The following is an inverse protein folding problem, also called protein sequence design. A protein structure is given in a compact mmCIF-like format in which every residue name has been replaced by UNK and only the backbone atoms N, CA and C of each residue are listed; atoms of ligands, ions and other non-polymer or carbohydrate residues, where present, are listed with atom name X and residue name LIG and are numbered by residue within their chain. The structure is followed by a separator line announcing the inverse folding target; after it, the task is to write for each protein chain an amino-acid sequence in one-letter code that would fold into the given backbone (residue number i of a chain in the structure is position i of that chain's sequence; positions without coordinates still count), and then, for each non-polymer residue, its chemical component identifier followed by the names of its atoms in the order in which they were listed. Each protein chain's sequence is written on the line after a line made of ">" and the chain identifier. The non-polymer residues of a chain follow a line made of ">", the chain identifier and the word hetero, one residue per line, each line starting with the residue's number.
data_IF_210213222658
#
_entry.id   IF_210213222658
#
_cell.length_a   1.000
_cell.length_b   1.000
_cell.length_c   1.000
_cell.angle_alpha   90.00
_cell.angle_beta   90.00
_cell.angle_gamma   90.00
#
_symmetry.space_group_name_H-M   'P 1'
#
loop_
_entity.id
_entity.type
_entity.pdbx_description
1 polymer ?
#
# COMPACT_ATOMS: atom_id res chain seq x y z
N UNK A 1 5.99 8.22 0.33
CA UNK A 1 5.39 8.75 1.61
C UNK A 1 4.45 7.50 2.32
N UNK A 2 4.98 7.66 3.71
CA UNK A 2 4.65 6.48 4.37
C UNK A 2 4.33 6.81 5.95
N UNK A 3 4.40 7.76 6.94
CA UNK A 3 4.55 8.17 8.12
C UNK A 3 3.11 7.84 9.04
N UNK A 4 2.54 7.34 8.04
CA UNK A 4 1.26 6.70 8.25
C UNK A 4 1.29 5.14 8.31
N UNK A 5 2.21 4.62 7.73
CA UNK A 5 2.40 2.72 7.88
C UNK A 5 1.76 2.14 8.40
N UNK A 6 1.93 2.49 9.63
CA UNK A 6 1.44 2.02 10.66
C UNK A 6 -0.22 1.65 11.05
N UNK A 7 -0.80 3.11 10.57
CA UNK A 7 -2.27 2.83 10.17
C UNK A 7 -2.64 1.33 9.63
N UNK A 8 -1.92 1.44 8.56
CA UNK A 8 -2.41 -0.30 7.64
C UNK A 8 -2.06 -1.24 8.47
N UNK A 9 -0.73 -1.14 8.84
CA UNK A 9 -0.19 -2.19 9.27
C UNK A 9 -0.88 -2.98 10.62
N UNK A 10 -1.34 -1.59 11.63
CA UNK A 10 -2.33 -1.70 12.60
C UNK A 10 -4.07 -2.11 12.30
N UNK A 11 -4.54 -1.72 10.48
CA UNK A 11 -5.61 -1.96 10.78
C UNK A 11 -6.62 -1.25 11.29
N UNK A 12 -5.67 0.39 12.00
CA UNK A 12 -6.55 1.03 12.66
C UNK A 12 -6.19 2.51 12.90
N UNK A 13 -6.30 3.32 13.06
CA UNK A 13 -5.61 4.68 13.52
C UNK A 13 -4.65 4.11 14.77
N UNK A 14 -3.38 4.22 14.45
CA UNK A 14 -2.64 3.82 15.25
C UNK A 14 -1.18 4.47 15.20
N UNK A 15 -0.28 5.10 15.86
CA UNK A 15 0.78 6.10 15.96
C UNK A 15 1.58 5.88 16.73
N UNK A 16 2.91 5.40 16.90
CA UNK A 16 3.81 5.19 17.54
C UNK A 16 4.90 6.49 17.01
N UNK A 17 6.02 6.33 16.53
CA UNK A 17 6.89 7.03 15.87
C UNK A 17 6.97 7.04 14.74
N UNK A 18 5.73 6.93 13.83
CA UNK A 18 5.92 7.04 12.29
C UNK A 18 6.07 8.25 11.69
N UNK A 19 5.65 9.30 12.53
CA UNK A 19 5.86 10.86 11.93
C UNK A 19 7.06 11.40 12.55
N UNK A 20 8.22 10.73 13.90
CA UNK A 20 8.95 11.25 14.05
C UNK A 20 10.77 11.10 12.62
N UNK A 21 11.30 11.62 12.24
CA UNK A 21 12.68 11.32 11.79
C UNK A 21 13.72 10.08 11.87
N UNK A 22 13.27 9.27 13.32
CA UNK A 22 13.54 8.24 13.90
C UNK A 22 12.49 7.06 13.43
N UNK A 23 11.15 7.68 13.35
CA UNK A 23 10.57 6.41 12.58
C UNK A 23 10.83 6.41 10.70
N UNK A 24 11.03 7.25 10.55
CA UNK A 24 11.40 7.15 8.91
C UNK A 24 12.47 6.23 8.32
N UNK A 25 13.15 5.92 9.35
CA UNK A 25 14.55 5.58 9.04
C UNK A 25 14.02 3.75 9.69
N UNK A 26 13.45 3.95 10.90
CA UNK A 26 13.27 2.55 11.46
C UNK A 26 11.78 1.85 10.84
N UNK A 27 10.91 2.61 10.55
CA UNK A 27 9.51 2.17 9.95
C UNK A 27 9.53 2.29 8.78
N UNK A 28 9.25 3.57 8.60
CA UNK A 28 9.22 4.02 6.58
C UNK A 28 9.62 3.43 5.78
N UNK A 29 11.07 3.77 5.87
CA UNK A 29 11.82 3.66 4.65
C UNK A 29 12.31 1.95 4.41
N UNK A 30 12.52 1.25 5.84
CA UNK A 30 12.76 -0.05 5.49
C UNK A 30 11.11 -1.10 4.89
N UNK A 31 9.98 -0.65 5.07
CA UNK A 31 8.55 -0.69 4.66
C UNK A 31 8.25 -0.25 3.42
N UNK A 32 8.70 0.68 2.83
CA UNK A 32 8.53 1.29 1.92
C UNK A 32 9.15 0.66 0.62
N UNK A 33 10.81 0.31 1.01
CA UNK A 33 11.37 -0.76 0.28
C UNK A 33 10.95 -2.09 0.08
N UNK A 34 10.69 -2.47 1.19
CA UNK A 34 9.46 -4.17 0.54
C UNK A 34 8.75 -4.20 -0.53
N UNK A 35 7.76 -3.06 -0.03
CA UNK A 35 6.64 -2.26 -0.68
C UNK A 35 6.45 -2.71 -2.13
N UNK A 36 8.09 -1.49 -2.44
CA UNK A 36 8.74 -1.38 -3.34
C UNK A 36 8.29 -2.28 -4.50
N UNK A 37 9.49 -3.27 -3.39
CA UNK A 37 9.85 -4.92 -4.27
C UNK A 37 8.61 -5.40 -4.15
N UNK A 38 7.54 -5.77 -3.37
CA UNK A 38 6.69 -6.30 -3.35
C UNK A 38 5.89 -5.87 -4.78
N UNK A 39 5.52 -4.63 -5.09
CA UNK A 39 4.88 -4.08 -5.97
C UNK A 39 5.63 -4.54 -7.42
N UNK A 40 6.76 -3.87 -7.85
CA UNK A 40 7.67 -4.14 -8.71
C UNK A 40 7.66 -5.93 -9.04
N UNK A 41 7.99 -6.82 -8.24
CA UNK A 41 8.04 -8.05 -8.61
C UNK A 41 6.84 -8.84 -8.71
N UNK A 42 5.78 -8.25 -8.03
CA UNK A 42 4.85 -9.47 -8.21
C UNK A 42 3.65 -8.66 -8.51
N UNK A 43 2.94 -7.68 -7.72
CA UNK A 43 1.83 -7.22 -8.33
C UNK A 43 1.76 -6.19 -9.62
N UNK A 44 2.86 -5.46 -10.33
CA UNK A 44 3.07 -4.78 -11.26
C UNK A 44 3.02 -5.91 -12.44
N UNK A 45 3.87 -7.23 -12.39
CA UNK A 45 3.49 -8.05 -13.51
C UNK A 45 2.47 -8.98 -13.74
N UNK A 46 1.48 -8.47 -12.58
CA UNK A 46 0.16 -9.21 -12.40
C UNK A 46 -1.07 -8.39 -13.01
N UNK A 47 -0.89 -6.82 -12.71
CA UNK A 47 -1.75 -6.30 -13.43
C UNK A 47 -2.37 -6.57 -14.60
N UNK A 48 -2.08 -6.84 -15.79
CA UNK A 48 -2.65 -6.97 -17.26
C UNK A 48 -3.72 -8.45 -16.73
N UNK A 49 -3.59 -9.35 -15.85
CA UNK A 49 -4.20 -10.64 -15.62
C UNK A 49 -5.46 -10.17 -14.19
N UNK A 50 -5.11 -9.02 -14.24
CA UNK A 50 -6.17 -8.77 -12.43
C UNK A 50 -7.60 -7.75 -12.75
N UNK A 51 -7.09 -7.10 -14.12
CA UNK A 51 -7.46 -5.97 -15.09
C UNK A 51 -8.98 -6.41 -15.82
N UNK A 52 -9.79 -5.96 -15.73
CA UNK A 52 -10.62 -6.46 -16.72
C UNK A 52 -10.53 -5.90 -17.95
N UNK A 53 -10.56 -6.76 -19.00
CA UNK A 53 -10.24 -6.46 -20.61
C UNK A 53 -11.61 -5.58 -21.21
N UNK A 54 -11.77 -4.69 -19.91
CA UNK A 54 -12.76 -3.55 -20.70
C UNK A 54 -12.00 -2.09 -21.13
N UNK A 55 -12.23 -1.91 -22.41
CA UNK A 55 -11.58 -0.56 -22.86
C UNK A 55 -10.29 -0.81 -23.53
N UNK A 56 -9.75 -2.07 -23.01
CA UNK A 56 -7.98 -2.16 -23.28
C UNK A 56 -7.50 -1.85 -22.38
N UNK A 57 -7.89 -1.78 -21.02
CA UNK A 57 -7.05 -1.38 -20.10
C UNK A 57 -6.18 -2.05 -19.22
N UNK A 58 -6.22 -3.78 -19.80
CA UNK A 58 -5.12 -4.95 -19.16
C UNK A 58 -4.09 -4.75 -19.92
N UNK A 59 -4.50 -4.22 -21.44
CA UNK A 59 -3.27 -3.99 -22.38
C UNK A 59 -2.93 -2.84 -22.08
N UNK A 60 -3.07 -1.74 -21.65
CA UNK A 60 -2.86 -0.45 -21.17
C UNK A 60 -1.43 -1.03 -20.23
N UNK A 61 -2.09 -1.88 -19.13
CA UNK A 61 -1.03 -2.31 -18.12
C UNK A 61 -0.38 -3.21 -18.51
N UNK A 62 -0.18 -3.72 -19.51
CA UNK A 62 0.39 -4.54 -20.04
C UNK A 62 1.41 -3.64 -20.77
N UNK A 63 1.40 -2.33 -21.28
CA UNK A 63 1.83 -1.84 -22.26
C UNK A 63 2.98 -1.23 -20.95
N UNK A 64 2.77 -0.50 -19.77
CA UNK A 64 2.68 0.30 -18.63
C UNK A 64 3.72 -1.02 -17.99
N UNK A 65 3.78 -2.09 -18.20
CA UNK A 65 4.92 -3.33 -17.40
C UNK A 65 6.32 -3.21 -17.59
N UNK A 66 7.04 -2.19 -17.80
CA UNK A 66 8.10 -1.81 -17.97
C UNK A 66 8.81 -3.00 -16.54
N UNK A 67 9.96 -3.00 -16.92
CA UNK A 67 11.38 -3.77 -15.94
C UNK A 67 11.40 -2.60 -15.13
N UNK A 68 11.52 -2.97 -13.81
CA UNK A 68 11.77 -1.88 -12.56
C UNK A 68 13.47 -2.03 -12.70
N UNK A 69 13.99 -1.05 -12.88
CA UNK A 69 15.66 -1.04 -12.46
C UNK A 69 15.97 -0.23 -11.77
N UNK A 70 16.80 -0.74 -10.37
CA UNK A 70 17.61 -0.14 -9.71
C UNK A 70 19.33 -0.64 -9.55
N UNK A 71 20.00 -0.12 -11.14
CA UNK A 71 21.28 -1.25 -10.74
C UNK A 71 22.29 -0.68 -9.86
N UNK A 72 22.23 0.56 -9.89
CA UNK A 72 23.29 1.51 -9.70
C UNK A 72 22.64 2.05 -8.11
N UNK A 73 24.27 2.68 -7.57
CA UNK A 73 23.81 3.49 -5.94
C UNK A 73 23.27 4.56 -6.23
N UNK A 74 23.48 5.11 -7.35
CA UNK A 74 22.94 6.40 -7.10
C UNK A 74 21.09 6.22 -7.83
N UNK A 75 20.87 5.19 -8.33
CA UNK A 75 19.39 5.39 -8.03
C UNK A 75 18.66 4.79 -6.98
N UNK A 76 19.58 4.00 -6.02
CA UNK A 76 18.88 3.63 -4.70
C UNK A 76 19.42 4.72 -3.83
N UNK A 77 20.03 6.30 -4.00
CA UNK A 77 20.41 7.16 -3.74
C UNK A 77 18.81 7.75 -4.18
N UNK A 78 18.34 8.12 -5.27
CA UNK A 78 18.06 8.92 -5.87
C UNK A 78 16.10 8.62 -5.41
N UNK A 79 16.05 7.54 -5.11
CA UNK A 79 14.83 6.58 -4.63
C UNK A 79 14.26 6.64 -2.84
N UNK A 80 15.85 6.96 -2.19
CA UNK A 80 16.04 6.97 -0.82
C UNK A 80 16.02 8.38 -0.26
N UNK A 81 16.03 9.23 -1.50
CA UNK A 81 16.02 10.84 -1.21
C UNK A 81 14.67 11.26 -1.35
N UNK A 82 13.68 10.54 -2.45
CA UNK A 82 12.46 10.34 -3.46
C UNK A 82 11.31 10.25 -1.83
N UNK A 83 12.03 9.24 -0.97
CA UNK A 83 11.28 8.61 0.53
C UNK A 83 11.13 9.85 0.99
N UNK A 84 12.34 10.49 1.69
CA UNK A 84 12.28 11.52 2.47
C UNK A 84 11.53 12.63 2.33
N UNK A 85 12.30 13.04 0.54
CA UNK A 85 11.04 14.22 0.66
C UNK A 85 9.74 13.75 0.86
N UNK A 86 9.12 12.89 0.52
CA UNK A 86 7.72 12.30 0.53
C UNK A 86 7.12 12.66 1.60
N UNK A 87 8.48 11.67 2.54
CA UNK A 87 8.07 12.06 3.99
C UNK A 87 8.04 12.99 4.98
N UNK A 88 8.83 14.27 4.10
CA UNK A 88 8.68 15.42 5.12
C UNK A 88 8.14 16.12 4.79
N UNK A 89 7.26 16.47 3.12
CA UNK A 89 6.17 16.95 3.17
C UNK A 89 4.78 16.29 3.46
N UNK A 90 4.93 14.83 3.91
CA UNK A 90 3.42 14.51 4.59
C UNK A 90 3.71 14.72 5.97
N UNK A 91 4.45 15.07 6.57
CA UNK A 91 4.45 15.54 7.95
C UNK A 91 4.59 17.06 7.68
N UNK A 92 5.07 17.65 7.16
CA UNK A 92 4.68 19.39 6.85
C UNK A 92 3.08 19.44 7.01
N UNK A 93 2.38 18.77 5.79
CA UNK A 93 1.23 18.97 5.56
C UNK A 93 0.37 18.55 6.75
N UNK A 94 0.51 17.40 7.41
CA UNK A 94 -0.08 17.50 8.92
C UNK A 94 0.17 18.69 9.52
N UNK A 95 0.94 19.23 10.05
CA UNK A 95 0.91 20.28 10.31
C UNK A 95 0.44 21.74 10.21
N UNK A 96 -0.16 21.27 8.82
CA UNK A 96 -1.47 22.81 8.43
C UNK A 96 -3.15 21.97 8.46
N UNK A 97 -3.00 20.64 8.30
CA UNK A 97 -4.50 19.69 8.44
C UNK A 97 -4.91 19.15 9.50
N UNK A 98 -4.41 19.41 10.60
CA UNK A 98 -4.62 18.48 11.61
C UNK A 98 -5.16 19.57 12.89
N UNK A 99 -5.99 19.56 14.21
CA UNK A 99 -6.20 20.15 15.05
C UNK A 99 -4.94 20.67 16.07
N UNK A 100 -4.05 19.93 16.08
CA UNK A 100 -2.83 19.73 16.86
C UNK A 100 -1.73 20.57 16.18
N UNK A 101 -1.94 20.41 14.68
CA UNK A 101 -0.68 20.92 13.66
C UNK A 101 0.05 22.46 14.51
N UNK A 102 1.36 22.41 13.99
CA UNK A 102 1.93 23.19 14.23
C UNK A 102 1.43 24.53 13.79
N UNK A 103 1.15 24.63 12.46
CA UNK A 103 0.93 25.76 12.28
C UNK A 103 -0.76 26.39 12.11
N UNK A 104 -1.38 25.12 12.67
CA UNK A 104 -2.87 25.10 12.73
C UNK A 104 -3.13 25.92 14.07
N UNK A 105 -2.04 25.79 15.09
CA UNK A 105 -2.03 26.07 16.29
C UNK A 105 -1.75 27.48 16.52
N UNK A 106 -0.67 28.11 15.39
CA UNK A 106 -0.55 29.69 15.78
C UNK A 106 -1.01 30.16 14.33
N UNK A 107 -1.85 29.81 13.62
CA UNK A 107 -2.52 30.87 12.38
C UNK A 107 -4.19 30.55 12.69
N UNK A 108 -4.61 31.81 13.22
CA UNK A 108 -5.72 31.45 13.77
C UNK A 108 -6.66 31.43 12.51
N UNK A 109 -6.71 32.11 11.20
CA UNK A 109 -7.35 31.24 10.10
C UNK A 109 -7.22 29.93 10.13
N UNK A 110 -6.43 29.06 9.98
CA UNK A 110 -6.70 27.37 9.71
C UNK A 110 -7.41 26.95 11.03
N UNK A 111 -7.71 27.72 11.99
CA UNK A 111 -9.06 27.04 12.95
C UNK A 111 -10.46 27.67 12.84
N UNK A 112 -10.20 28.78 11.92
CA UNK A 112 -11.70 29.71 11.72
C UNK A 112 -12.35 28.66 10.88
N UNK A 113 -13.67 28.93 11.47
CA UNK A 113 -14.98 27.85 10.00
C UNK A 113 -15.39 28.38 8.66
N UNK A 114 -15.13 27.76 7.99
CA UNK A 114 -15.47 28.39 6.73
C UNK A 114 -16.11 26.97 6.13
N UNK A 115 -17.56 27.17 5.43
CA UNK A 115 -18.56 26.73 4.55
C UNK A 115 -18.81 25.22 5.80
N UNK A 116 -19.12 25.84 7.15
CA UNK A 116 -19.59 24.78 7.98
C UNK A 116 -18.64 23.88 8.77
N UNK A 117 -17.16 23.73 8.08
CA UNK A 117 -15.67 23.41 8.65
C UNK A 117 -14.79 24.18 9.03
N UNK A 118 -14.00 23.66 9.86
CA UNK A 118 -12.37 24.23 10.01
C UNK A 118 -11.88 24.27 8.50
N UNK A 119 -11.45 25.10 8.47
CA UNK A 119 -10.08 26.00 7.68
C UNK A 119 -9.00 24.57 7.05
N UNK A 120 -8.61 24.24 8.20
CA UNK A 120 -7.33 22.82 8.34
C UNK A 120 -8.01 21.49 7.48
N UNK A 121 -9.37 21.38 8.54
CA UNK A 121 -9.72 20.48 7.69
C UNK A 121 -10.60 20.30 6.26
N UNK A 122 -11.28 21.21 6.48
CA UNK A 122 -11.18 21.45 4.61
C UNK A 122 -10.08 21.35 3.77
N UNK A 123 -9.17 22.14 4.42
CA UNK A 123 -7.47 21.79 3.47
C UNK A 123 -7.10 20.51 3.42
N UNK A 124 -6.85 19.35 4.58
CA UNK A 124 -6.72 17.86 4.42
C UNK A 124 -7.66 17.13 4.04
N UNK A 125 -9.11 17.67 3.54
CA UNK A 125 -10.10 16.78 2.14
C UNK A 125 -9.16 17.12 0.89
N UNK A 126 -8.78 18.42 0.93
CA UNK A 126 -8.74 19.14 -0.49
C UNK A 126 -7.51 18.47 -1.11
N UNK A 127 -6.45 18.11 -0.30
CA UNK A 127 -4.96 17.89 -0.12
C UNK A 127 -5.48 16.43 -0.43
N UNK A 128 -5.54 15.35 0.45
CA UNK A 128 -6.32 14.44 0.29
C UNK A 128 -7.63 13.63 -1.52
N UNK A 129 -8.13 14.81 -1.23
CA UNK A 129 -8.28 14.53 -3.37
C UNK A 129 -8.07 15.08 -4.33
N UNK A 130 -6.73 16.08 -3.97
CA UNK A 130 -5.83 16.01 -5.11
C UNK A 130 -4.64 15.19 -5.11
N UNK A 131 -4.36 14.42 -4.03
CA UNK A 131 -3.73 13.81 -4.11
C UNK A 131 -4.01 12.13 -4.31
N UNK A 132 -4.92 11.94 -4.51
CA UNK A 132 -5.88 10.77 -5.50
C UNK A 132 -5.75 11.14 -6.72
N UNK A 133 -6.63 12.44 -7.28
CA UNK A 133 -7.05 12.58 -7.83
C UNK A 133 -5.77 13.14 -9.17
N UNK A 134 -4.52 13.54 -8.45
CA UNK A 134 -3.67 13.72 -9.77
C UNK A 134 -3.06 12.68 -10.29
N UNK A 135 -2.36 11.63 -9.87
CA UNK A 135 -2.33 10.32 -10.15
C UNK A 135 -3.23 9.47 -11.28
N UNK A 136 -4.46 10.06 -10.41
CA UNK A 136 -5.87 9.05 -11.67
C UNK A 136 -5.68 10.10 -12.95
N UNK A 137 -5.71 11.40 -12.94
CA UNK A 137 -5.42 11.88 -14.20
C UNK A 137 -4.06 11.95 -14.95
N UNK A 138 -3.16 11.56 -14.50
CA UNK A 138 -1.97 11.25 -15.15
C UNK A 138 -2.30 10.07 -15.51
N UNK A 139 -2.77 8.91 -14.88
CA UNK A 139 -3.12 8.09 -15.71
C UNK A 139 -3.77 7.92 -16.91
N UNK A 140 -5.25 8.39 -16.54
CA UNK A 140 -5.88 8.89 -17.21
C UNK A 140 -5.38 9.25 -18.81
N UNK A 141 -4.72 10.57 -18.69
CA UNK A 141 -3.88 10.98 -19.64
C UNK A 141 -3.26 9.86 -21.14
N UNK A 142 -2.81 9.47 -19.82
CA UNK A 142 -1.14 8.20 -20.25
C UNK A 142 -2.09 7.34 -21.09
N UNK A 143 -3.86 6.82 -20.60
CA UNK A 143 -4.58 5.47 -21.10
C UNK A 143 -4.65 6.07 -22.44
N UNK A 144 -5.35 7.36 -22.71
CA UNK A 144 -5.99 7.83 -24.02
C UNK A 144 -5.14 8.27 -25.01
N UNK A 145 -3.56 8.60 -24.11
CA UNK A 145 -2.64 8.51 -25.31
C UNK A 145 -2.14 7.17 -26.16
N UNK A 146 -1.93 6.40 -25.00
CA UNK A 146 -1.84 4.87 -25.87
C UNK A 146 -3.21 4.23 -26.59
N UNK A 147 -4.42 4.13 -26.00
CA UNK A 147 -5.21 4.15 -27.27
C UNK A 147 -5.47 5.17 -28.71
N UNK A 148 -4.82 6.31 -28.56
CA UNK A 148 -4.64 7.19 -29.51
C UNK A 148 -3.73 6.68 -30.72
N UNK A 149 -2.61 6.13 -30.35
CA UNK A 149 -1.60 5.46 -31.08
C UNK A 149 -1.69 3.77 -31.16
N UNK A 150 -2.43 3.30 -30.61
CA UNK A 150 -2.48 1.84 -30.86
C UNK A 150 -4.02 0.98 -31.08
N UNK A 151 -4.99 1.96 -31.76
CA UNK A 151 -6.30 1.85 -32.18
C UNK A 151 -5.99 1.08 -33.15
N UNK A 152 -5.57 0.73 -34.39
CA UNK A 152 -5.26 -0.23 -35.42
C UNK A 152 -4.71 -1.88 -34.44
N UNK A 153 -3.99 -1.66 -33.46
CA UNK A 153 -3.07 -3.23 -33.28
C UNK A 153 -4.02 -3.24 -31.88
N UNK A 154 -5.16 -2.87 -31.43
CA UNK A 154 -6.16 -3.74 -30.24
C UNK A 154 -6.90 -4.53 -31.18
N UNK A 155 -7.28 -4.44 -32.33
CA UNK A 155 -8.24 -4.75 -32.86
C UNK A 155 -8.05 -6.22 -33.59
N UNK A 156 -6.52 -6.27 -33.86
CA UNK A 156 -6.23 -7.45 -34.29
C UNK A 156 -5.35 -8.80 -33.04
N UNK A 157 -5.60 -8.01 -31.41
CA UNK A 157 -4.59 -9.01 -30.58
C UNK A 157 -5.73 -9.61 -29.48
N UNK A 158 -5.42 -10.65 -29.55
CA UNK A 158 -6.17 -11.82 -28.18
C UNK A 158 -5.96 -11.11 -27.17
N UNK A 159 -7.84 -11.64 -26.56
CA UNK A 159 -7.90 -10.98 -25.45
C UNK A 159 -6.91 -11.83 -24.02
N UNK A 160 -6.02 -10.88 -23.59
CA UNK A 160 -5.34 -11.61 -21.97
C UNK A 160 -6.55 -12.13 -21.24
N UNK A 161 -6.55 -13.22 -20.43
CA UNK A 161 -7.69 -14.00 -20.11
C UNK A 161 -7.29 -13.59 -18.52
N UNK A 162 -8.30 -12.86 -17.59
CA UNK A 162 -8.06 -12.31 -16.71
C UNK A 162 -7.33 -14.36 -15.45
N UNK A 163 -6.27 -14.06 -15.53
CA UNK A 163 -6.32 -15.68 -14.52
C UNK A 163 -6.24 -15.77 -13.34
N UNK A 164 -6.58 -14.22 -12.64
CA UNK A 164 -6.75 -14.09 -10.86
C UNK A 164 -8.43 -14.31 -10.68
N UNK A 165 -8.12 -15.40 -10.15
CA UNK A 165 -10.06 -15.54 -9.41
C UNK A 165 -10.80 -14.36 -7.85
N UNK A 166 -10.87 -13.59 -9.02
CA UNK A 166 -10.96 -12.55 -7.79
C UNK A 166 -11.91 -12.69 -6.45
N UNK A 167 -12.71 -13.97 -6.86
CA UNK A 167 -13.40 -14.82 -5.61
C UNK A 167 -11.89 -15.26 -4.34
N UNK A 168 -11.12 -15.50 -4.99
CA UNK A 168 -10.07 -16.13 -3.77
C UNK A 168 -9.48 -14.74 -3.85
N UNK A 169 -9.53 -13.46 -3.74
CA UNK A 169 -9.08 -12.33 -3.68
C UNK A 169 -9.92 -11.64 -2.32
N UNK A 170 -11.22 -11.68 -2.62
CA UNK A 170 -12.36 -11.34 -1.89
C UNK A 170 -12.29 -12.57 -0.57
N UNK A 171 -12.31 -14.18 -0.64
CA UNK A 171 -12.31 -14.43 0.25
C UNK A 171 -11.71 -14.32 1.61
N UNK A 172 -10.01 -13.95 0.92
CA UNK A 172 -8.66 -13.45 1.69
C UNK A 172 -9.13 -12.10 2.48
N UNK A 173 -9.50 -11.18 1.91
CA UNK A 173 -10.05 -10.03 2.53
C UNK A 173 -10.83 -10.39 3.46
N UNK A 174 -11.63 -10.91 3.07
CA UNK A 174 -13.04 -11.29 4.26
C UNK A 174 -12.49 -12.00 5.30
N UNK A 175 -11.34 -12.69 5.16
CA UNK A 175 -10.90 -13.67 6.48
C UNK A 175 -9.99 -12.51 7.38
N UNK A 176 -9.25 -11.72 6.85
CA UNK A 176 -8.82 -10.61 7.43
C UNK A 176 -9.38 -9.60 7.82
N UNK A 177 -10.27 -8.97 7.15
CA UNK A 177 -11.16 -8.15 8.11
C UNK A 177 -12.22 -8.89 9.12
N UNK A 178 -12.58 -9.87 8.90
CA UNK A 178 -13.03 -10.72 10.13
C UNK A 178 -12.68 -11.07 11.18
N UNK A 179 -11.15 -11.38 11.00
CA UNK A 179 -10.42 -11.12 11.66
C UNK A 179 -9.80 -9.94 13.07
N UNK A 180 -9.53 -8.99 11.81
CA UNK A 180 -9.13 -7.72 12.57
C UNK A 180 -10.55 -6.96 13.67
N UNK A 181 -12.04 -7.35 13.23
CA UNK A 181 -12.89 -7.46 13.50
C UNK A 181 -13.84 -7.53 14.93
N UNK A 182 -13.07 -9.25 15.11
CA UNK A 182 -13.39 -9.56 16.05
C UNK A 182 -12.53 -9.76 17.27
N UNK A 183 -10.97 -8.73 16.75
CA UNK A 183 -9.92 -8.99 17.54
C UNK A 183 -10.04 -7.29 18.47
N UNK A 184 -10.68 -6.30 17.55
CA UNK A 184 -10.70 -4.30 17.83
C UNK A 184 -11.65 -4.26 18.88
N UNK A 185 -12.82 -5.04 19.67
CA UNK A 185 -13.52 -4.99 20.60
C UNK A 185 -14.31 -3.55 20.50
N UNK A 186 -14.58 -2.85 19.30
CA UNK A 186 -15.30 -1.96 19.16
C UNK A 186 -15.33 -2.37 17.59
N UNK A 187 -17.09 -2.86 16.81
CA UNK A 187 -17.02 -2.79 15.82
C UNK A 187 -17.87 -2.10 15.04
N UNK A 188 -18.03 -0.49 15.98
CA UNK A 188 -18.35 0.47 15.13
C UNK A 188 -17.43 1.89 14.88
N UNK A 189 -15.72 1.38 15.21
CA UNK A 189 -15.29 3.00 15.07
C UNK A 189 -15.15 2.86 13.83
N UNK A 190 -15.72 4.31 13.29
CA UNK A 190 -15.16 4.74 11.31
C UNK A 190 -14.02 4.37 10.84
N UNK A 191 -13.25 4.78 11.69
CA UNK A 191 -11.91 4.40 11.31
C UNK A 191 -11.33 3.06 10.97
N UNK A 192 -11.96 1.86 11.51
CA UNK A 192 -12.04 0.68 11.36
C UNK A 192 -12.46 0.44 10.39
N UNK A 193 -13.41 0.74 9.77
CA UNK A 193 -14.34 0.39 8.18
C UNK A 193 -13.72 1.12 6.96
N UNK A 194 -12.96 2.33 7.55
CA UNK A 194 -12.23 2.88 6.47
C UNK A 194 -10.77 1.80 6.08
N UNK A 195 -10.24 1.55 6.95
CA UNK A 195 -8.24 1.40 6.72
C UNK A 195 -8.60 -0.14 7.05
N UNK A 196 -9.32 -0.85 7.47
CA UNK A 196 -8.84 -2.30 7.65
C UNK A 196 -9.49 -3.19 6.73
N UNK A 197 -10.72 -2.11 5.59
CA UNK A 197 -11.25 -3.35 4.65
C UNK A 197 -10.46 -2.84 3.03
N UNK A 198 -9.66 -1.51 3.23
CA UNK A 198 -8.36 -1.11 2.36
C UNK A 198 -6.89 -2.29 2.75
N UNK A 199 -6.77 -2.64 3.50
CA UNK A 199 -5.66 -3.24 4.33
C UNK A 199 -5.46 -4.87 3.88
N UNK A 200 -6.87 -5.73 3.99
CA UNK A 200 -7.50 -6.67 3.61
C UNK A 200 -7.62 -7.23 2.11
N UNK A 201 -8.34 -6.09 1.75
CA UNK A 201 -8.35 -6.12 -0.11
C UNK A 201 -6.79 -6.51 -0.39
N UNK A 202 -5.91 -5.40 -0.17
CA UNK A 202 -4.31 -5.25 -0.46
C UNK A 202 -3.58 -6.63 -0.27
N UNK A 203 -3.53 -7.26 0.94
CA UNK A 203 -3.05 -8.17 1.11
C UNK A 203 -3.83 -9.45 0.38
N UNK A 204 -4.97 -8.99 0.11
CA UNK A 204 -5.92 -10.69 -0.87
C UNK A 204 -5.56 -10.39 -1.76
N UNK A 205 -5.28 -9.41 -2.57
CA UNK A 205 -4.38 -8.94 -4.13
C UNK A 205 -3.27 -9.53 -4.06
N UNK A 206 -2.26 -8.97 -2.69
CA UNK A 206 -1.12 -9.67 -2.48
C UNK A 206 -0.30 -10.92 -2.71
N UNK A 207 -1.46 -11.58 -2.24
CA UNK A 207 -1.19 -12.95 -1.73
C UNK A 207 -1.56 -13.66 -2.88
N UNK A 208 -2.43 -13.55 -3.81
CA UNK A 208 -3.02 -14.11 -5.23
C UNK A 208 -1.87 -13.81 -6.14
N UNK A 209 -2.11 -12.42 -5.98
CA UNK A 209 -0.50 -11.92 -7.19
C UNK A 209 0.92 -13.29 -7.03
N UNK A 210 0.88 -13.27 -5.46
CA UNK A 210 1.70 -14.00 -5.12
C UNK A 210 2.48 -15.58 -5.90
N UNK A 211 1.45 -15.98 -5.38
CA UNK A 211 0.68 -17.44 -5.74
C UNK A 211 1.13 -17.70 -7.45
N UNK A 212 0.57 -16.92 -7.76
CA UNK A 212 0.22 -17.16 -9.17
C UNK A 212 1.38 -16.79 -9.44
N UNK A 213 2.23 -15.57 -9.42
CA UNK A 213 3.29 -15.40 -9.96
C UNK A 213 4.60 -16.48 -9.83
N UNK A 214 4.75 -16.90 -8.55
CA UNK A 214 5.37 -18.01 -8.12
C UNK A 214 5.16 -19.56 -8.76
N UNK A 215 3.79 -19.95 -9.01
CA UNK A 215 3.53 -21.09 -9.51
C UNK A 215 3.65 -20.67 -11.18
N UNK A 216 3.57 -19.62 -11.54
CA UNK A 216 3.78 -19.45 -13.59
C UNK A 216 5.54 -19.55 -13.62
N UNK A 217 6.52 -19.59 -12.47
CA UNK A 217 7.69 -19.59 -11.97
C UNK A 217 8.78 -20.61 -11.59
N UNK A 218 7.43 -22.06 -11.16
CA UNK A 218 8.09 -22.92 -10.62
C UNK A 218 8.13 -22.71 -9.48
N UNK A 219 7.79 -21.34 -8.54
CA UNK A 219 8.38 -21.55 -7.24
C UNK A 219 7.04 -21.63 -6.37
N UNK A 220 5.74 -22.15 -6.62
CA UNK A 220 4.80 -22.37 -5.50
C UNK A 220 4.82 -22.76 -4.18
N UNK A 221 5.83 -23.82 -3.81
CA UNK A 221 6.43 -23.67 -2.00
C UNK A 221 6.47 -22.89 -1.65
N UNK A 222 7.35 -21.98 -1.84
CA UNK A 222 7.84 -20.44 -1.90
C UNK A 222 7.31 -19.86 -1.04
N UNK A 223 6.14 -19.39 -2.35
CA UNK A 223 4.86 -18.66 -2.15
C UNK A 223 4.01 -19.11 -1.14
N UNK A 224 3.55 -20.07 -0.93
CA UNK A 224 2.48 -20.86 0.27
C UNK A 224 3.15 -20.81 1.46
N UNK A 225 4.65 -20.80 1.63
CA UNK A 225 5.44 -20.95 2.59
C UNK A 225 5.40 -19.18 2.90
N UNK A 226 5.50 -18.54 2.35
CA UNK A 226 5.57 -17.16 2.81
C UNK A 226 4.18 -16.35 3.06
N UNK A 227 3.45 -17.28 2.46
CA UNK A 227 2.00 -16.29 3.21
C UNK A 227 1.68 -16.99 4.40
N UNK A 228 2.07 -18.34 4.42
CA UNK A 228 1.76 -18.92 6.08
C UNK A 228 2.20 -18.25 6.99
N UNK A 229 3.84 -18.01 6.70
CA UNK A 229 4.58 -17.01 7.39
C UNK A 229 4.15 -15.31 7.88
N UNK A 230 3.92 -14.86 6.35
CA UNK A 230 3.49 -13.40 6.85
C UNK A 230 1.80 -13.77 7.91
N UNK A 231 1.16 -14.54 7.58
CA UNK A 231 -0.24 -14.83 8.74
C UNK A 231 0.45 -14.85 9.74
N UNK A 232 0.94 -16.29 9.92
CA UNK A 232 1.59 -16.15 11.22
C UNK A 232 2.03 -15.31 12.21
N UNK A 233 3.03 -14.42 11.40
CA UNK A 233 3.38 -13.41 11.81
C UNK A 233 2.40 -12.73 12.84
N UNK A 234 1.62 -12.18 11.53
CA UNK A 234 0.24 -11.29 12.20
C UNK A 234 -0.50 -11.61 13.35
N UNK A 235 -0.61 -13.05 12.99
CA UNK A 235 -1.80 -14.32 14.37
C UNK A 235 -0.30 -14.07 15.42
N UNK A 236 0.46 -14.57 15.64
CA UNK A 236 1.61 -14.63 16.68
C UNK A 236 1.28 -13.37 17.58
N UNK A 237 1.64 -12.25 16.85
CA UNK A 237 1.63 -10.67 16.93
C UNK A 237 0.39 -10.17 17.76
N UNK A 238 -0.44 -10.79 17.03
CA UNK A 238 -2.00 -10.49 17.91
C UNK A 238 -2.10 -11.11 19.21
N UNK A 239 -1.65 -12.45 18.88
CA UNK A 239 -1.72 -13.04 20.46
C UNK A 239 -1.07 -12.96 21.23
N UNK A 240 0.35 -12.28 21.14
CA UNK A 240 0.84 -11.56 22.14
C UNK A 240 0.47 -10.30 22.47
N UNK A 241 0.34 -9.43 22.03
CA UNK A 241 -0.52 -8.46 22.15
C UNK A 241 -1.84 -8.40 22.95
N UNK A 242 -2.12 -9.49 22.91
CA UNK A 242 -3.87 -9.97 24.04
C UNK A 242 -3.02 -10.05 25.03
N UNK A 243 -1.76 -10.65 25.67
CA UNK A 243 -1.35 -10.65 27.06
C UNK A 243 -0.76 -9.52 28.14
N UNK A 244 -0.19 -8.80 26.78
CA UNK A 244 0.59 -7.67 27.75
C UNK A 244 0.64 -6.11 26.70
N UNK A 245 0.90 -5.24 27.32
CA UNK A 245 0.73 -4.07 26.58
C UNK A 245 2.39 -4.17 25.18
N UNK A 246 2.06 -3.82 24.71
CA UNK A 246 3.33 -3.93 23.48
C UNK A 246 4.04 -2.75 23.51
N UNK A 247 5.04 -2.68 23.99
CA UNK A 247 6.15 -1.63 23.66
C UNK A 247 6.15 -0.99 22.17
N UNK A 248 7.17 0.26 22.25
CA UNK A 248 7.54 0.55 20.94
C UNK A 248 8.39 0.10 20.50
N UNK A 249 9.05 -0.84 20.93
CA UNK A 249 10.12 -1.83 20.57
C UNK A 249 9.74 -3.39 19.84
N UNK A 250 8.91 -3.63 20.55
CA UNK A 250 8.24 -4.85 20.13
C UNK A 250 7.36 -4.53 18.76
N UNK A 251 6.50 -3.27 18.97
CA UNK A 251 5.84 -2.70 17.67
C UNK A 251 6.91 -2.74 16.67
N UNK A 252 7.67 -1.81 16.91
CA UNK A 252 9.37 -2.26 15.89
C UNK A 252 9.54 -2.81 15.41
N UNK A 253 10.19 -3.94 15.88
CA UNK A 253 10.60 -5.35 15.57
C UNK A 253 9.24 -6.17 15.04
N UNK A 254 8.03 -6.46 15.46
CA UNK A 254 7.28 -6.85 14.30
C UNK A 254 6.74 -6.42 13.10
N UNK A 255 7.01 -4.90 12.85
CA UNK A 255 6.88 -4.38 11.57
C UNK A 255 8.26 -5.05 10.76
N UNK A 256 9.63 -5.18 11.44
CA UNK A 256 10.84 -5.13 10.68
C UNK A 256 10.87 -6.92 10.28
N UNK A 257 10.01 -7.55 11.05
CA UNK A 257 9.88 -8.67 10.79
C UNK A 257 8.93 -9.55 9.83
N UNK A 258 7.42 -8.47 9.49
CA UNK A 258 6.76 -8.32 8.73
C UNK A 258 7.21 -7.77 7.21
N UNK A 259 7.94 -6.83 7.50
CA UNK A 259 9.05 -6.12 5.86
C UNK A 259 9.80 -7.03 5.53
N UNK A 260 10.70 -7.66 6.69
CA UNK A 260 11.32 -8.78 5.85
C UNK A 260 11.03 -9.99 5.02
N UNK A 261 9.64 -10.41 5.90
CA UNK A 261 8.95 -11.70 4.84
C UNK A 261 8.33 -11.24 3.75
N UNK A 262 7.68 -9.44 3.84
CA UNK A 262 7.78 -9.11 2.37
C UNK A 262 7.84 -9.49 1.66
N UNK A 263 9.59 -8.55 1.51
CA UNK A 263 10.67 -8.04 1.07
C UNK A 263 11.12 -9.94 0.52
N UNK A 264 11.42 -11.27 1.54
CA UNK A 264 12.16 -12.02 0.84
C UNK A 264 10.98 -12.48 0.12
N UNK A 265 9.31 -12.84 0.44
CA UNK A 265 8.58 -13.66 -0.61
C UNK A 265 8.64 -13.33 -1.83
N UNK A 266 9.14 -11.91 -1.97
CA UNK A 266 8.72 -10.85 -3.49
C UNK A 266 10.04 -11.75 -4.05
N UNK A 267 11.13 -11.75 -3.48
CA UNK A 267 12.66 -12.21 -4.27
C UNK A 267 12.61 -13.44 -4.75
N UNK A 268 12.29 -14.37 -3.50
CA UNK A 268 11.98 -16.07 -3.57
C UNK A 268 10.74 -16.25 -4.76
N UNK A 269 10.11 -15.70 -5.06
CA UNK A 269 8.50 -15.97 -5.95
C UNK A 269 9.08 -14.96 -7.41
N UNK A 270 9.74 -14.67 -7.36
CA UNK A 270 10.64 -13.86 -8.51
C UNK A 270 11.46 -14.43 -9.35
N UNK A 271 12.51 -14.97 -9.33
CA UNK A 271 14.40 -15.48 -9.19
C UNK A 271 13.54 -16.77 -10.15
N UNK A 272 14.15 -16.58 -11.36
CA UNK A 272 14.35 -18.19 -12.13
C UNK A 272 15.76 -18.88 -12.21
#
# INVERSE_FOLDING_TARGET
>A
MSPDIEYFIAMQPFRSIGHDMLGFFLLSLPTCIAFAFAFHLILKPSLPKLLPNIAGIDRFALHENQPWQMSSIKDGAAFAISLLIGFLSHVTLDHFTHSGGWFVVRLPFLQSVFLGDSVFHILQLSLSALGLGMPCLYLMFRFFAYKKRNKKVEAARQTISPKINWGSVFVVAVVFLSAKLLSAGSFFSISIWVVAPITSGLVGIYFMTLINQATANGHRANAIYSVCTIAGLIILFKCLASFAAVSTAVWIMYIWLLTASILVSALRCQNK
#
